data_IF_127103478242
#
_entry.id   IF_127103478242
#
_cell.length_a   1.000
_cell.length_b   1.000
_cell.length_c   1.000
_cell.angle_alpha   90.00
_cell.angle_beta   90.00
_cell.angle_gamma   90.00
#
_symmetry.space_group_name_H-M   'P 1'
#
loop_
_entity.id
_entity.type
_entity.pdbx_description
1 polymer ?
#
# COMPACT_ATOMS: atom_id res chain seq x y z
N UNK A 1 1.22 -17.63 -12.53
CA UNK A 1 0.56 -16.86 -12.00
C UNK A 1 0.35 -16.81 -10.42
N UNK A 2 1.33 -16.04 -9.19
CA UNK A 2 1.33 -15.70 -8.09
C UNK A 2 -0.01 -15.57 -7.54
N UNK A 3 -0.43 -16.56 -6.63
CA UNK A 3 -1.77 -16.51 -5.86
C UNK A 3 -1.79 -15.89 -4.92
N UNK A 4 -2.28 -14.44 -4.80
CA UNK A 4 -2.24 -14.11 -3.80
C UNK A 4 -3.50 -14.47 -3.13
N UNK A 5 -3.87 -14.49 -1.61
CA UNK A 5 -4.90 -14.85 -1.26
C UNK A 5 -5.90 -14.04 -1.29
N UNK A 6 -5.27 -13.01 -0.79
CA UNK A 6 -6.27 -11.27 -0.59
C UNK A 6 -6.43 -11.03 -1.99
N UNK A 7 -6.18 -10.99 -3.23
CA UNK A 7 -6.32 -10.15 -4.30
C UNK A 7 -7.35 -10.24 -4.27
N UNK A 8 -8.57 -11.22 -4.92
CA UNK A 8 -9.59 -11.28 -5.04
C UNK A 8 -10.48 -10.77 -3.97
N UNK A 9 -10.38 -10.88 -2.44
CA UNK A 9 -11.43 -10.18 -1.53
C UNK A 9 -10.74 -8.29 -1.90
N UNK A 10 -9.74 -8.26 -1.79
CA UNK A 10 -9.61 -6.91 -1.96
C UNK A 10 -9.94 -5.99 -3.31
N UNK A 11 -9.26 -6.69 -4.28
CA UNK A 11 -10.30 -5.84 -5.43
C UNK A 11 -11.95 -6.15 -5.24
N UNK A 12 -12.38 -6.96 -4.77
CA UNK A 12 -13.89 -6.88 -4.35
C UNK A 12 -14.47 -5.65 -3.58
N UNK A 13 -13.66 -5.29 -2.57
CA UNK A 13 -13.58 -4.19 -1.42
C UNK A 13 -13.75 -3.17 -2.21
N UNK A 14 -12.28 -3.18 -3.05
CA UNK A 14 -12.21 -2.13 -3.61
C UNK A 14 -12.87 -1.32 -4.80
N UNK A 15 -13.13 -2.12 -5.41
CA UNK A 15 -14.66 -1.82 -6.72
C UNK A 15 -15.89 -2.03 -6.36
N UNK A 16 -16.28 -2.63 -4.88
CA UNK A 16 -17.66 -1.55 -4.83
C UNK A 16 -17.41 -0.36 -3.82
N UNK A 17 -16.18 0.09 -3.12
CA UNK A 17 -15.76 1.02 -2.48
C UNK A 17 -16.13 2.27 -4.14
N UNK A 18 -15.45 2.16 -5.74
CA UNK A 18 -15.44 3.04 -6.30
C UNK A 18 -16.61 2.84 -7.09
N UNK A 19 -17.85 1.73 -7.11
CA UNK A 19 -19.07 1.60 -7.84
C UNK A 19 -20.09 2.73 -6.51
N UNK A 20 -19.66 2.59 -5.49
CA UNK A 20 -20.64 3.68 -4.23
C UNK A 20 -20.43 4.74 -4.75
N UNK A 21 -19.47 5.35 -4.94
CA UNK A 21 -18.86 6.51 -5.99
C UNK A 21 -19.11 6.60 -7.02
N UNK A 22 -19.71 6.51 -7.69
CA UNK A 22 -19.51 6.38 -9.27
C UNK A 22 -18.28 6.82 -10.41
N UNK A 23 -17.35 5.76 -9.70
CA UNK A 23 -15.81 5.80 -10.07
C UNK A 23 -15.27 4.61 -10.67
N UNK A 24 -16.45 3.90 -10.30
CA UNK A 24 -15.83 2.32 -11.20
C UNK A 24 -15.76 2.25 -13.06
N UNK A 25 -16.00 3.61 -13.28
CA UNK A 25 -16.48 3.83 -14.77
C UNK A 25 -15.20 4.12 -15.90
N UNK A 26 -14.51 3.15 -16.73
CA UNK A 26 -13.10 3.97 -17.45
C UNK A 26 -13.80 5.02 -18.52
N UNK A 27 -15.11 4.83 -19.06
CA UNK A 27 -14.97 5.92 -19.71
C UNK A 27 -16.00 7.27 -19.19
N UNK A 28 -16.18 7.46 -17.91
CA UNK A 28 -16.60 8.53 -16.88
C UNK A 28 -15.32 9.01 -16.50
N UNK A 29 -13.86 8.20 -17.05
CA UNK A 29 -12.51 9.06 -16.38
C UNK A 29 -12.41 7.90 -14.83
N UNK A 30 -13.15 7.04 -14.46
CA UNK A 30 -12.99 6.15 -13.22
C UNK A 30 -11.78 5.12 -13.05
N UNK A 31 -11.48 4.36 -12.43
CA UNK A 31 -10.71 2.90 -12.04
C UNK A 31 -11.39 2.13 -12.40
N UNK A 32 -11.34 1.67 -14.20
CA UNK A 32 -11.72 0.54 -14.21
C UNK A 32 -11.38 -1.10 -13.61
N UNK A 33 -12.25 -1.95 -14.21
CA UNK A 33 -11.40 -3.05 -13.22
C UNK A 33 -9.79 -3.55 -13.52
N UNK A 34 -9.66 -3.43 -14.64
CA UNK A 34 -8.32 -4.22 -15.18
C UNK A 34 -6.78 -2.64 -14.34
N UNK A 35 -7.34 -1.88 -14.13
CA UNK A 35 -6.62 -0.70 -13.78
C UNK A 35 -6.56 -0.61 -12.60
N UNK A 36 -7.81 -1.54 -11.74
CA UNK A 36 -7.84 -1.53 -9.97
C UNK A 36 -7.27 -3.09 -9.92
N UNK A 37 -7.01 -3.96 -10.45
CA UNK A 37 -5.78 -4.98 -10.64
C UNK A 37 -5.06 -4.82 -10.57
N UNK A 38 -4.24 -3.95 -11.57
CA UNK A 38 -2.78 -3.35 -11.60
C UNK A 38 -2.48 -2.52 -10.29
N UNK A 39 -3.50 -1.85 -9.87
CA UNK A 39 -3.35 -1.26 -8.21
C UNK A 39 -3.12 -2.08 -7.31
N UNK A 40 -4.04 -3.06 -7.20
CA UNK A 40 -3.71 -4.32 -5.93
C UNK A 40 -2.31 -4.98 -6.47
N UNK A 41 -2.63 -5.32 -7.47
CA UNK A 41 -1.43 -6.51 -7.97
C UNK A 41 0.23 -5.67 -7.23
N UNK A 42 0.46 -4.41 -8.12
CA UNK A 42 1.39 -3.55 -7.59
C UNK A 42 1.41 -3.32 -5.88
N UNK A 43 0.51 -3.24 -5.30
CA UNK A 43 0.64 -3.15 -3.95
C UNK A 43 0.96 -4.30 -2.97
N UNK A 44 0.24 -5.43 -3.52
CA UNK A 44 0.61 -6.66 -3.19
C UNK A 44 1.73 -7.06 -2.89
N UNK A 45 2.87 -7.21 -3.74
CA UNK A 45 4.08 -7.04 -4.54
C UNK A 45 4.97 -6.46 -4.10
N UNK A 46 4.25 -5.12 -3.43
CA UNK A 46 5.29 -4.34 -2.48
C UNK A 46 5.33 -4.22 -1.31
N UNK A 47 4.10 -5.23 -0.64
CA UNK A 47 4.25 -5.92 0.64
C UNK A 47 5.19 -6.63 0.64
N UNK A 48 5.44 -7.81 -0.61
CA UNK A 48 6.26 -8.81 -0.07
C UNK A 48 7.85 -8.50 -0.17
N UNK A 49 7.58 -7.54 -0.66
CA UNK A 49 9.21 -7.06 -0.77
C UNK A 49 9.19 -6.24 0.56
N UNK A 50 8.73 -5.71 1.03
CA UNK A 50 9.18 -4.59 2.43
C UNK A 50 8.77 -5.83 3.16
N UNK A 51 8.39 -6.90 3.21
CA UNK A 51 8.32 -7.55 4.24
C UNK A 51 9.88 -9.14 4.36
N UNK A 52 10.17 -9.18 3.01
CA UNK A 52 11.46 -9.71 2.71
C UNK A 52 12.40 -9.14 3.38
N UNK A 53 12.66 -7.62 3.16
CA UNK A 53 13.45 -6.93 3.78
C UNK A 53 13.63 -6.70 5.25
N UNK A 54 12.59 -6.72 5.72
CA UNK A 54 12.18 -7.06 7.11
C UNK A 54 12.52 -8.35 7.83
N UNK A 55 12.52 -9.23 7.71
CA UNK A 55 12.95 -10.60 7.67
C UNK A 55 14.29 -11.13 7.68
N UNK A 56 14.66 -9.95 6.31
CA UNK A 56 16.53 -10.60 6.71
C UNK A 56 17.04 -9.53 7.66
N UNK A 57 16.68 -7.96 7.63
CA UNK A 57 16.89 -7.72 8.72
C UNK A 57 17.17 -8.27 10.56
N UNK A 58 15.61 -9.02 10.53
CA UNK A 58 15.59 -10.15 11.81
C UNK A 58 16.64 -10.76 12.02
N UNK A 59 16.65 -11.52 10.72
CA UNK A 59 17.44 -12.95 10.75
C UNK A 59 18.57 -12.58 11.18
N UNK A 60 20.13 -10.97 10.29
CA UNK A 60 21.09 -10.54 10.64
C UNK A 60 21.49 -10.34 12.08
N UNK A 61 19.98 -9.57 12.67
CA UNK A 61 20.26 -9.22 14.10
C UNK A 61 20.60 -10.60 15.34
N UNK A 62 19.92 -11.73 14.56
CA UNK A 62 19.79 -12.71 15.58
C UNK A 62 21.34 -13.51 15.59
N UNK A 63 22.05 -13.56 14.06
CA UNK A 63 23.74 -13.68 13.99
C UNK A 63 24.71 -12.85 14.40
N UNK A 64 24.40 -11.38 14.80
CA UNK A 64 25.01 -10.62 15.62
C UNK A 64 25.17 -11.11 17.30
N UNK A 65 24.02 -11.16 17.64
CA UNK A 65 23.34 -11.66 19.04
C UNK A 65 24.60 -12.61 19.99
N UNK A 66 25.16 -14.04 19.05
CA UNK A 66 26.14 -14.71 19.33
C UNK A 66 27.28 -14.92 19.69
N UNK A 67 28.08 -13.04 19.67
CA UNK A 67 29.09 -12.47 19.39
C UNK A 67 29.53 -11.38 20.32
N UNK A 68 28.81 -11.25 21.22
CA UNK A 68 28.54 -10.41 22.33
C UNK A 68 28.01 -11.39 23.74
N UNK A 69 28.42 -12.02 24.42
CA UNK A 69 28.43 -12.95 25.81
C UNK A 69 29.54 -12.29 26.65
N UNK A 70 29.59 -11.72 27.14
CA UNK A 70 30.45 -11.04 28.45
C UNK A 70 29.23 -10.27 29.32
N UNK A 71 28.99 -10.38 30.64
CA UNK A 71 28.27 -9.81 31.73
C UNK A 71 26.98 -8.82 31.56
N UNK A 72 26.11 -9.01 32.48
CA UNK A 72 25.51 -7.88 33.57
C UNK A 72 24.63 -7.60 33.45
N UNK A 73 23.49 -8.21 34.48
CA UNK A 73 22.79 -6.95 35.31
C UNK A 73 21.18 -6.80 34.71
N UNK A 74 20.28 -7.48 35.02
CA UNK A 74 18.67 -7.48 35.29
C UNK A 74 18.38 -6.13 35.56
N UNK A 75 17.63 -5.56 34.41
CA UNK A 75 16.70 -4.15 34.92
C UNK A 75 14.99 -4.67 34.55
N UNK A 76 14.26 -5.04 35.36
CA UNK A 76 12.96 -5.08 34.31
C UNK A 76 12.53 -3.58 34.50
N UNK A 77 11.36 -2.83 33.38
CA UNK A 77 11.27 -2.12 33.10
C UNK A 77 9.82 -1.28 34.27
N UNK A 78 10.34 0.28 34.46
CA UNK A 78 9.52 0.65 35.24
C UNK A 78 7.61 0.63 34.57
N UNK A 79 6.91 0.48 35.17
CA UNK A 79 5.08 1.08 34.52
C UNK A 79 4.96 2.53 34.45
N UNK A 80 5.18 3.04 33.44
CA UNK A 80 4.14 4.15 33.30
C UNK A 80 5.11 4.86 32.00
N UNK A 81 3.77 4.61 31.23
CA UNK A 81 3.98 6.15 29.91
C UNK A 81 2.15 6.58 29.77
N UNK A 82 2.53 7.74 29.88
CA UNK A 82 0.88 8.66 29.66
C UNK A 82 -0.40 8.59 28.81
N UNK A 83 -1.57 8.78 28.69
CA UNK A 83 -2.31 9.19 27.81
C UNK A 83 -2.84 10.05 26.82
N UNK A 84 -2.41 9.80 25.20
CA UNK A 84 -2.90 10.73 24.13
C UNK A 84 -1.31 11.47 23.85
N UNK A 85 -1.19 11.87 22.16
CA UNK A 85 -1.65 11.58 21.51
C UNK A 85 -0.78 11.53 20.23
N UNK A 86 -1.08 11.06 18.74
CA UNK A 86 0.22 10.67 17.98
C UNK A 86 0.89 9.53 18.13
N UNK A 87 0.43 8.08 17.88
CA UNK A 87 1.15 7.14 17.30
C UNK A 87 0.90 6.55 15.97
N UNK A 88 1.49 7.34 14.84
CA UNK A 88 1.48 6.74 13.75
C UNK A 88 2.58 5.64 13.11
N UNK A 89 3.76 5.91 13.94
CA UNK A 89 4.69 5.41 13.38
C UNK A 89 4.50 4.03 14.18
N UNK A 90 4.05 3.65 15.19
CA UNK A 90 4.12 2.33 15.87
C UNK A 90 2.84 1.36 15.38
N UNK A 91 1.92 2.07 14.73
CA UNK A 91 1.19 1.08 13.83
C UNK A 91 1.57 0.28 12.80
N UNK A 92 2.34 0.93 12.60
CA UNK A 92 3.18 0.37 11.19
C UNK A 92 3.78 -1.01 12.08
N UNK A 93 3.95 -1.40 12.80
CA UNK A 93 4.53 -2.44 13.55
C UNK A 93 3.73 -3.43 13.98
N UNK A 94 2.52 -2.74 14.24
CA UNK A 94 1.45 -3.67 15.10
C UNK A 94 0.87 -4.28 13.41
N UNK A 95 1.09 -3.90 12.12
CA UNK A 95 0.65 -4.62 10.81
C UNK A 95 1.08 -5.57 10.59
N UNK A 96 1.40 -6.46 11.29
CA UNK A 96 2.30 -7.75 11.60
C UNK A 96 1.70 -8.96 10.51
N UNK A 97 0.33 -8.62 10.05
CA UNK A 97 -0.19 -9.96 10.24
C UNK A 97 -1.24 -9.44 8.63
N UNK A 98 -0.87 -10.40 7.74
CA UNK A 98 -1.35 -10.48 6.07
C UNK A 98 -3.52 -10.05 6.15
N UNK A 99 -3.39 -9.59 7.28
CA UNK A 99 -5.05 -9.53 7.34
C UNK A 99 -5.38 -8.80 6.03
N UNK A 100 -6.43 -8.80 5.69
CA UNK A 100 -7.52 -8.37 4.39
C UNK A 100 -7.51 -6.83 4.90
N UNK A 101 -7.68 -6.38 6.03
CA UNK A 101 -7.92 -5.22 6.77
C UNK A 101 -6.56 -4.50 6.98
N UNK A 102 -5.77 -5.30 7.22
CA UNK A 102 -4.28 -4.69 7.13
C UNK A 102 -4.12 -4.38 5.51
N UNK A 103 -4.11 -5.08 4.71
CA UNK A 103 -4.04 -5.01 3.01
C UNK A 103 -4.78 -3.84 2.83
N UNK A 104 -6.21 -3.67 3.31
CA UNK A 104 -6.79 -2.63 2.77
C UNK A 104 -6.53 -1.09 2.90
N UNK A 105 -6.18 -0.93 4.25
CA UNK A 105 -5.30 0.13 5.78
C UNK A 105 -4.36 0.66 4.24
N UNK A 106 -3.36 -0.47 4.57
CA UNK A 106 -1.82 -0.23 4.04
C UNK A 106 -2.32 0.12 2.21
N UNK A 107 -3.10 -0.16 1.51
CA UNK A 107 -4.03 -0.05 0.01
C UNK A 107 -4.00 1.50 -0.06
N UNK A 108 -4.84 1.53 0.75
CA UNK A 108 -5.63 3.57 1.02
C UNK A 108 -4.45 4.36 1.19
N UNK A 109 -3.71 4.00 2.10
CA UNK A 109 -2.13 4.94 1.96
C UNK A 109 -1.93 4.62 0.92
N UNK A 110 -1.35 3.87 0.75
CA UNK A 110 -0.19 3.93 -0.59
C UNK A 110 -0.47 4.95 -1.83
N UNK A 111 -2.01 4.91 -1.78
CA UNK A 111 -2.52 5.23 -3.10
C UNK A 111 -3.13 6.98 -2.39
N UNK A 112 -3.24 6.65 -1.54
CA UNK A 112 -3.51 8.55 -0.90
C UNK A 112 -2.11 9.32 -1.22
N UNK A 113 -1.01 8.50 -0.36
CA UNK A 113 0.67 9.38 -0.72
C UNK A 113 1.29 8.90 -1.75
N UNK A 114 0.57 8.17 -3.13
CA UNK A 114 1.54 7.95 -4.14
C UNK A 114 1.35 9.22 -4.94
N UNK A 115 2.69 9.13 -5.18
CA UNK A 115 3.39 10.79 -6.55
C UNK A 115 2.85 10.70 -8.16
N UNK A 116 1.70 11.28 -7.83
CA UNK A 116 0.93 10.70 -9.62
C UNK A 116 1.51 12.03 -10.51
N UNK A 117 2.47 12.49 -10.23
CA UNK A 117 2.97 13.74 -11.12
C UNK A 117 4.19 12.94 -11.39
N UNK A 118 5.44 12.38 -10.39
CA UNK A 118 6.64 11.78 -10.72
C UNK A 118 6.91 10.43 -10.96
N UNK A 119 5.78 9.40 -10.69
CA UNK A 119 5.88 8.38 -10.76
C UNK A 119 4.98 7.60 -11.17
N UNK A 120 5.12 6.23 -11.84
CA UNK A 120 4.16 5.37 -12.09
C UNK A 120 4.04 4.41 -11.73
N UNK A 121 3.81 2.91 -12.03
CA UNK A 121 3.75 1.47 -11.70
C UNK A 121 3.73 1.05 -12.88
N UNK A 122 4.82 -0.15 -12.55
CA UNK A 122 5.12 -1.31 -13.46
C UNK A 122 4.98 -2.75 -12.87
N UNK A 123 3.66 -3.27 -12.75
CA UNK A 123 3.50 -4.44 -12.63
C UNK A 123 4.05 -5.93 -12.92
N UNK A 124 5.17 -5.62 -13.99
CA UNK A 124 5.97 -6.24 -14.34
C UNK A 124 6.82 -6.77 -13.43
N UNK A 125 7.41 -8.84 -13.13
CA UNK A 125 8.07 -9.24 -12.00
C UNK A 125 8.05 -8.80 -10.64
N UNK A 126 7.91 -8.18 -10.54
CA UNK A 126 8.09 -7.79 -8.78
C UNK A 126 7.68 -5.93 -8.85
N UNK A 127 6.28 -5.82 -9.21
CA UNK A 127 5.88 -4.65 -8.92
C UNK A 127 6.39 -3.21 -8.76
N UNK A 128 7.35 -2.50 -9.53
CA UNK A 128 8.15 -1.21 -9.54
C UNK A 128 7.46 -0.21 -9.31
N UNK A 129 8.32 1.07 -8.70
CA UNK A 129 7.84 2.23 -8.75
C UNK A 129 8.76 2.87 -10.10
N UNK A 130 8.53 3.41 -11.00
CA UNK A 130 9.17 4.15 -12.17
C UNK A 130 8.81 6.00 -12.09
N UNK A 131 10.05 6.43 -13.11
CA UNK A 131 9.90 7.96 -12.96
C UNK A 131 8.92 8.02 -14.30
N UNK A 132 8.40 8.75 -14.04
CA UNK A 132 7.65 9.20 -15.59
C UNK A 132 8.10 9.88 -16.50
N UNK A 133 9.40 10.67 -16.26
CA UNK A 133 10.15 11.53 -16.57
C UNK A 133 10.88 10.47 -18.11
N UNK A 134 10.79 9.46 -17.69
CA UNK A 134 11.24 8.22 -18.63
C UNK A 134 10.59 8.00 -19.80
N UNK A 135 9.47 8.31 -19.81
CA UNK A 135 8.04 7.76 -20.39
C UNK A 135 7.54 8.80 -21.23
N UNK A 136 7.17 9.86 -20.46
CA UNK A 136 6.03 11.01 -20.20
C UNK A 136 7.13 12.45 -20.95
N UNK A 137 7.09 13.00 -21.93
CA UNK A 137 7.56 14.56 -22.47
C UNK A 137 6.53 15.27 -21.26
N UNK A 138 5.42 15.60 -20.97
CA UNK A 138 4.91 15.98 -20.28
C UNK A 138 4.72 15.67 -18.90
N UNK A 139 4.65 16.55 -18.11
CA UNK A 139 4.23 16.46 -16.63
C UNK A 139 2.93 16.51 -16.38
N UNK A 140 2.24 15.41 -16.34
CA UNK A 140 0.74 14.98 -15.67
C UNK A 140 0.26 14.75 -14.65
N UNK A 141 -0.64 14.17 -13.53
CA UNK A 141 -1.18 14.16 -12.15
C UNK A 141 -2.18 12.73 -12.37
N UNK A 142 -2.53 12.18 -13.51
CA UNK A 142 -2.04 10.78 -13.84
C UNK A 142 -1.74 9.63 -13.63
N UNK A 143 -2.57 8.72 -13.39
CA UNK A 143 -2.04 7.52 -12.56
C UNK A 143 -1.27 6.67 -14.13
N UNK A 144 0.20 6.90 -14.03
CA UNK A 144 0.65 5.98 -15.42
C UNK A 144 0.74 4.75 -14.47
N UNK A 145 0.50 3.50 -15.36
CA UNK A 145 0.49 2.28 -15.64
C UNK A 145 1.01 1.54 -16.79
N UNK A 146 2.32 1.08 -16.84
CA UNK A 146 3.08 0.23 -17.59
C UNK A 146 2.48 -0.83 -18.49
N UNK A 147 1.39 -1.09 -19.23
CA UNK A 147 0.96 -2.17 -20.11
C UNK A 147 2.00 -3.22 -19.68
N UNK A 148 1.35 -4.47 -18.60
CA UNK A 148 2.26 -5.49 -18.66
C UNK A 148 2.15 -6.41 -20.26
N UNK A 149 1.43 -6.27 -21.13
CA UNK A 149 1.33 -7.24 -22.31
C UNK A 149 2.60 -5.77 -23.75
N UNK A 150 2.25 -4.71 -23.28
CA UNK A 150 2.86 -3.66 -24.36
C UNK A 150 3.79 -2.87 -23.38
N UNK A 151 4.96 -2.73 -23.42
CA UNK A 151 6.21 -2.13 -22.56
C UNK A 151 5.72 -0.93 -22.39
N UNK A 152 5.57 -0.31 -23.91
CA UNK A 152 5.98 1.30 -24.07
C UNK A 152 4.44 2.11 -24.28
N UNK A 153 3.32 1.10 -23.58
CA UNK A 153 1.99 1.70 -23.37
C UNK A 153 1.59 1.66 -22.17
N UNK A 154 0.83 2.99 -21.73
CA UNK A 154 0.04 3.25 -20.57
C UNK A 154 -1.12 2.93 -20.43
N UNK A 155 -1.71 2.16 -19.88
CA UNK A 155 -2.39 1.61 -19.54
C UNK A 155 -3.64 2.53 -18.59
N UNK A 156 -3.21 3.71 -18.04
CA UNK A 156 -3.48 4.59 -17.26
C UNK A 156 -4.12 5.69 -17.80
N UNK A 157 -4.17 5.91 -19.36
CA UNK A 157 -4.98 6.95 -19.95
C UNK A 157 -6.63 7.40 -19.59
N UNK A 158 -7.46 6.34 -19.56
CA UNK A 158 -8.72 6.25 -19.57
C UNK A 158 -9.34 7.14 -17.49
N UNK A 159 -7.51 6.91 -17.23
CA UNK A 159 -8.16 6.93 -15.66
C UNK A 159 -8.18 8.33 -15.61
N UNK A 160 -8.31 9.45 -15.90
CA UNK A 160 -8.17 10.78 -15.51
C UNK A 160 -9.15 11.65 -13.81
N UNK A 161 -9.85 10.88 -13.65
CA UNK A 161 -10.42 10.86 -12.28
C UNK A 161 -9.99 11.06 -10.70
N UNK A 162 -8.41 10.75 -11.17
CA UNK A 162 -7.70 10.12 -10.05
C UNK A 162 -7.84 11.15 -8.74
N UNK A 163 -8.20 12.42 -8.82
CA UNK A 163 -8.17 13.32 -7.40
C UNK A 163 -9.64 12.84 -6.90
N UNK A 164 -10.82 12.52 -7.25
CA UNK A 164 -11.75 11.98 -7.23
C UNK A 164 -11.75 10.76 -6.03
N UNK A 165 -10.95 9.84 -6.99
CA UNK A 165 -10.57 8.42 -6.41
C UNK A 165 -9.61 8.75 -4.94
N UNK A 166 -9.03 9.84 -5.05
CA UNK A 166 -7.87 10.01 -4.06
C UNK A 166 -8.63 10.44 -2.65
N UNK A 167 -9.49 11.19 -2.85
CA UNK A 167 -10.87 11.88 -2.25
C UNK A 167 -11.11 10.98 -1.29
N UNK A 168 -11.97 10.04 -2.19
CA UNK A 168 -12.37 8.80 -1.97
C UNK A 168 -11.68 8.01 -1.01
N UNK A 169 -10.44 7.54 -1.47
CA UNK A 169 -9.05 6.69 -0.81
C UNK A 169 -8.97 7.52 0.95
N UNK A 170 -8.98 8.76 1.33
CA UNK A 170 -8.08 9.35 1.89
C UNK A 170 -9.56 9.11 3.07
N UNK A 171 -11.07 9.71 2.65
CA UNK A 171 -12.09 9.92 3.13
C UNK A 171 -11.86 8.40 3.98
N UNK A 172 -12.17 6.83 3.09
CA UNK A 172 -12.21 5.44 3.79
C UNK A 172 -10.70 5.44 4.47
N UNK A 173 -9.68 5.70 3.97
CA UNK A 173 -8.36 5.54 5.17
C UNK A 173 -8.89 6.29 6.59
N UNK A 174 -9.62 7.56 6.83
CA UNK A 174 -9.67 7.85 8.01
C UNK A 174 -10.67 7.37 8.53
N UNK A 175 -11.84 6.98 8.13
CA UNK A 175 -12.48 6.02 8.86
C UNK A 175 -12.02 4.44 9.71
N UNK A 176 -11.25 3.86 8.52
CA UNK A 176 -11.13 3.01 9.01
C UNK A 176 -9.67 2.95 9.80
N UNK A 177 -9.30 3.42 10.24
CA UNK A 177 -8.04 4.03 11.09
C UNK A 177 -8.47 4.18 12.43
N UNK A 178 -9.81 5.27 12.05
CA UNK A 178 -10.77 5.40 13.87
C UNK A 178 -11.21 4.06 14.30
N UNK A 179 -11.83 3.27 13.13
CA UNK A 179 -12.62 1.63 13.83
C UNK A 179 -11.67 0.96 14.60
N UNK A 180 -10.56 1.03 14.17
CA UNK A 180 -9.75 0.42 15.24
C UNK A 180 -8.75 1.31 16.44
N UNK A 181 -9.10 1.91 16.81
CA UNK A 181 -8.58 2.92 18.09
C UNK A 181 -9.62 2.86 18.91
N UNK A 182 -10.49 2.31 18.27
CA UNK A 182 -12.25 1.58 19.56
C UNK A 182 -11.77 0.39 19.47
N UNK A 183 -11.26 -0.21 20.55
CA UNK A 183 -11.49 -1.91 20.74
C UNK A 183 -13.21 -2.12 21.58
N UNK A 184 -14.07 -3.16 20.42
CA UNK A 184 -15.37 -3.21 21.41
C UNK A 184 -15.75 -3.59 22.60
N UNK A 185 -16.37 -2.62 23.17
CA UNK A 185 -17.06 -2.21 24.62
C UNK A 185 -17.92 -3.73 24.68
#
# INVERSE_FOLDING_TARGET
IREWRHLRPLILILKLLLREHDLNETYKGGVGSYMLFNMVTHHLQQEAKSRASKQRKSANRRTQRTQDCDEGITRTPPLSTPLFPLVYDSLADYLEEDTLGNLLVSFLRRYTNFDYVFDGIDIRGNGQIIRKSEYCDEPNDRLYVVSPLEPHLDVGKSTYKMTEVIEVFEKTYLVGTRARTYPHT
#
